data_IF_948109245801
#
_entry.id   IF_948109245801
#
_cell.length_a   1.000
_cell.length_b   1.000
_cell.length_c   1.000
_cell.angle_alpha   90.00
_cell.angle_beta   90.00
_cell.angle_gamma   90.00
#
_symmetry.space_group_name_H-M   'P 1'
#
loop_
_entity.id
_entity.type
_entity.pdbx_description
1 polymer ?
#
# COMPACT_ATOMS: atom_id res chain seq x y z
N UNK A 1 2.93 23.17 -44.19
CA UNK A 1 1.03 23.14 -43.33
C UNK A 1 1.03 22.18 -42.73
N UNK A 2 1.58 21.00 -42.30
CA UNK A 2 1.97 19.69 -41.66
C UNK A 2 1.96 19.78 -40.24
N UNK A 3 2.48 20.75 -39.49
CA UNK A 3 2.83 20.96 -38.22
C UNK A 3 1.67 21.88 -37.40
N UNK A 4 0.76 22.49 -38.05
CA UNK A 4 -0.05 23.11 -37.65
C UNK A 4 -1.29 22.17 -37.03
N UNK A 5 -1.81 20.75 -37.85
CA UNK A 5 -2.78 19.90 -37.91
C UNK A 5 -2.17 18.85 -36.18
N UNK A 6 -0.76 18.68 -36.30
CA UNK A 6 -0.33 18.04 -35.02
C UNK A 6 -0.66 18.59 -33.93
N UNK A 7 -0.26 19.94 -34.08
CA UNK A 7 -0.03 20.95 -32.65
C UNK A 7 -1.93 21.10 -32.37
N UNK A 8 -2.53 21.20 -33.31
CA UNK A 8 -3.87 21.12 -32.92
C UNK A 8 -4.65 19.78 -32.56
N UNK A 9 -4.40 18.29 -33.26
CA UNK A 9 -4.91 17.22 -32.41
C UNK A 9 -4.34 17.14 -31.13
N UNK A 10 -2.87 17.97 -30.46
CA UNK A 10 -2.38 17.34 -29.34
C UNK A 10 -3.11 18.30 -28.28
N UNK A 11 -3.79 19.48 -28.46
CA UNK A 11 -4.44 20.45 -27.67
C UNK A 11 -5.93 19.84 -27.48
N UNK A 12 -6.40 19.44 -28.37
CA UNK A 12 -7.66 18.79 -28.22
C UNK A 12 -7.60 17.28 -27.47
N UNK A 13 -6.22 16.55 -27.56
CA UNK A 13 -6.72 15.71 -26.51
C UNK A 13 -6.46 15.72 -25.11
N UNK A 14 -5.02 17.12 -25.21
CA UNK A 14 -5.74 17.52 -23.83
C UNK A 14 -6.23 17.83 -23.22
N UNK A 15 -6.83 18.98 -24.01
CA UNK A 15 -8.13 19.48 -23.66
C UNK A 15 -9.26 18.12 -23.08
N UNK A 16 -9.47 16.96 -23.56
CA UNK A 16 -9.96 16.53 -23.35
C UNK A 16 -9.76 15.40 -22.19
N UNK A 17 -8.26 15.22 -21.99
CA UNK A 17 -8.11 14.72 -20.39
C UNK A 17 -8.15 15.42 -19.83
N UNK A 18 -7.77 16.82 -19.59
CA UNK A 18 -8.15 17.83 -18.69
C UNK A 18 -9.61 17.94 -18.36
N UNK A 19 -10.21 17.67 -19.20
CA UNK A 19 -12.01 17.16 -18.74
C UNK A 19 -12.73 15.88 -18.31
N UNK A 20 -11.84 15.14 -18.81
CA UNK A 20 -12.43 13.55 -17.81
C UNK A 20 -11.34 13.65 -16.29
N UNK A 21 -10.23 13.94 -16.22
CA UNK A 21 -9.92 14.37 -15.04
C UNK A 21 -10.57 15.86 -13.97
N UNK A 22 -11.55 16.26 -14.68
CA UNK A 22 -11.96 17.44 -13.55
C UNK A 22 -13.21 16.60 -13.32
N UNK A 23 -14.08 15.73 -14.00
CA UNK A 23 -15.25 14.91 -14.11
C UNK A 23 -15.02 13.57 -12.67
N UNK A 24 -13.59 13.21 -12.56
CA UNK A 24 -13.66 12.43 -11.45
C UNK A 24 -13.30 13.08 -10.25
N UNK A 25 -12.74 14.39 -10.31
CA UNK A 25 -12.20 15.21 -9.13
C UNK A 25 -14.11 15.24 -8.32
N UNK A 26 -14.60 15.41 -9.21
CA UNK A 26 -16.02 16.10 -8.74
C UNK A 26 -16.93 15.33 -8.07
N UNK A 27 -16.87 13.69 -9.18
CA UNK A 27 -17.59 12.71 -8.61
C UNK A 27 -17.14 12.15 -7.08
N UNK A 28 -15.70 12.15 -6.87
CA UNK A 28 -15.44 11.60 -5.49
C UNK A 28 -15.50 12.77 -4.42
N UNK A 29 -15.39 13.63 -5.26
CA UNK A 29 -15.79 14.88 -3.86
C UNK A 29 -17.38 14.60 -3.34
N UNK A 30 -18.18 14.54 -4.46
CA UNK A 30 -19.52 14.33 -4.09
C UNK A 30 -19.67 12.81 -3.42
N UNK A 31 -18.77 11.97 -3.52
CA UNK A 31 -19.04 10.72 -2.40
C UNK A 31 -18.36 10.76 -1.33
N UNK A 32 -17.50 11.93 -1.04
CA UNK A 32 -16.94 12.15 -0.01
C UNK A 32 -17.72 12.94 1.27
N UNK A 33 -18.66 14.00 0.27
CA UNK A 33 -19.21 14.51 1.17
C UNK A 33 -20.30 14.12 1.42
N UNK A 34 -20.90 12.91 0.84
CA UNK A 34 -22.60 11.97 0.80
C UNK A 34 -22.13 11.35 2.32
N UNK A 35 -20.72 10.88 2.58
CA UNK A 35 -20.40 10.24 3.68
C UNK A 35 -19.92 10.80 5.01
N UNK A 36 -19.90 12.05 5.23
CA UNK A 36 -19.84 13.05 5.86
C UNK A 36 -21.01 13.66 6.72
N UNK A 37 -21.54 14.09 6.36
CA UNK A 37 -23.12 14.60 6.77
C UNK A 37 -24.69 13.66 6.79
N UNK A 38 -24.25 13.13 7.90
CA UNK A 38 -25.30 12.72 8.26
C UNK A 38 -26.00 12.52 10.21
N UNK A 39 -26.57 13.53 10.94
CA UNK A 39 -26.94 13.76 11.75
C UNK A 39 -28.38 12.85 12.52
N UNK A 40 -28.39 12.63 12.94
CA UNK A 40 -28.94 12.05 13.92
C UNK A 40 -30.21 12.50 14.25
N UNK A 41 -31.67 12.05 14.04
CA UNK A 41 -32.80 12.04 14.92
C UNK A 41 -33.46 10.51 14.62
N UNK A 42 -33.98 9.82 15.85
CA UNK A 42 -34.45 9.87 16.96
C UNK A 42 -33.93 8.43 17.82
N UNK A 43 -33.13 8.92 19.22
CA UNK A 43 -32.96 7.72 19.87
C UNK A 43 -34.60 7.03 20.60
N UNK A 44 -34.44 6.70 20.84
CA UNK A 44 -34.92 5.36 22.03
C UNK A 44 -35.56 4.17 21.53
N UNK A 45 -34.74 3.41 22.54
CA UNK A 45 -35.13 1.98 22.89
C UNK A 45 -34.86 1.20 21.37
N UNK A 46 -33.55 0.20 21.85
CA UNK A 46 -33.77 -1.09 22.43
C UNK A 46 -31.42 -1.15 22.68
N UNK A 47 -31.13 -1.20 23.81
CA UNK A 47 -29.90 -1.64 23.95
C UNK A 47 -29.85 -3.01 23.96
N UNK A 48 -29.01 -3.57 23.48
CA UNK A 48 -27.87 -4.79 23.06
C UNK A 48 -27.18 -5.32 21.66
N UNK A 49 -26.43 -5.59 21.10
CA UNK A 49 -25.91 -6.10 20.37
C UNK A 49 -24.93 -5.10 19.32
N UNK A 50 -24.03 -4.77 20.34
CA UNK A 50 -23.13 -3.96 19.60
C UNK A 50 -21.70 -3.66 19.98
N UNK A 51 -20.82 -5.10 20.40
CA UNK A 51 -20.18 -5.28 20.61
C UNK A 51 -19.18 -6.01 20.23
N UNK A 52 -18.59 -6.38 18.93
CA UNK A 52 -17.85 -7.20 17.75
C UNK A 52 -17.08 -6.23 16.71
N UNK A 53 -17.42 -5.12 16.85
CA UNK A 53 -16.73 -4.38 15.35
C UNK A 53 -15.91 -3.19 15.95
N UNK A 54 -14.76 -3.39 16.56
CA UNK A 54 -14.38 -1.92 17.34
C UNK A 54 -12.58 -2.66 17.29
N UNK A 55 -12.25 -4.05 16.72
CA UNK A 55 -10.87 -4.36 16.83
C UNK A 55 -10.26 -4.83 15.51
N UNK A 56 -11.01 -4.89 14.29
CA UNK A 56 -10.30 -5.01 13.11
C UNK A 56 -9.57 -3.50 12.38
N UNK A 57 -10.18 -2.48 12.76
CA UNK A 57 -9.44 -1.38 11.85
C UNK A 57 -8.30 -1.01 12.79
N UNK A 58 -7.75 -1.05 13.65
CA UNK A 58 -6.24 -0.74 14.23
C UNK A 58 -5.46 -1.62 13.90
N UNK A 59 -5.83 -2.83 13.66
CA UNK A 59 -4.44 -3.43 13.27
C UNK A 59 -4.39 -3.34 11.88
N UNK A 60 -5.27 -2.98 10.74
CA UNK A 60 -4.80 -1.93 9.35
C UNK A 60 -4.12 -0.94 9.46
N UNK A 61 -4.69 -0.39 10.55
CA UNK A 61 -3.91 1.47 10.60
C UNK A 61 -2.33 1.19 10.77
N UNK A 62 -2.01 0.21 11.55
CA UNK A 62 -0.95 0.02 12.34
C UNK A 62 0.29 -0.82 11.42
N UNK A 63 -0.23 -1.57 10.28
CA UNK A 63 0.49 -2.21 9.00
C UNK A 63 0.96 -0.83 8.52
N UNK A 64 0.10 -0.18 7.78
CA UNK A 64 0.53 0.89 6.32
C UNK A 64 1.46 1.71 7.51
N UNK A 65 2.11 2.28 8.67
CA UNK A 65 2.58 3.05 9.19
C UNK A 65 4.13 2.23 9.12
N UNK A 66 4.10 1.15 9.60
CA UNK A 66 5.18 0.16 9.48
C UNK A 66 5.83 0.39 8.16
N UNK A 67 5.21 0.18 6.86
CA UNK A 67 5.67 0.19 5.55
C UNK A 67 6.00 1.68 5.03
N UNK A 68 5.47 2.35 5.52
CA UNK A 68 5.73 4.08 5.44
C UNK A 68 7.18 4.76 5.96
N UNK A 69 7.59 4.05 7.13
CA UNK A 69 8.47 3.93 8.02
C UNK A 69 9.72 3.40 6.83
N UNK A 70 10.03 2.03 7.25
CA UNK A 70 10.66 1.14 6.37
C UNK A 70 11.53 2.12 5.08
N UNK A 71 10.24 2.16 3.96
CA UNK A 71 10.50 3.00 2.84
C UNK A 71 11.29 4.18 2.72
N UNK A 72 10.67 5.16 4.09
CA UNK A 72 11.71 6.33 4.08
C UNK A 72 13.20 5.91 4.81
N UNK A 73 13.43 5.23 5.45
CA UNK A 73 14.75 4.84 6.08
C UNK A 73 15.44 4.02 5.24
N UNK A 74 14.76 3.29 3.87
CA UNK A 74 15.69 2.66 3.32
C UNK A 74 16.22 3.75 2.29
N UNK A 75 15.46 4.73 1.58
CA UNK A 75 16.10 6.09 1.13
C UNK A 75 16.84 7.14 1.71
N UNK A 76 16.87 7.45 3.20
CA UNK A 76 17.64 7.89 4.11
C UNK A 76 18.91 7.38 3.70
N UNK A 77 19.25 5.64 4.20
CA UNK A 77 20.45 5.00 4.29
C UNK A 77 21.06 4.66 2.62
N UNK A 78 19.80 4.97 1.49
CA UNK A 78 20.56 5.38 0.18
C UNK A 78 21.15 6.64 -0.21
N UNK A 79 20.65 7.94 0.81
CA UNK A 79 21.42 8.90 0.56
C UNK A 79 22.94 9.51 1.36
N UNK A 80 22.69 8.63 2.37
CA UNK A 80 23.71 8.49 3.45
C UNK A 80 25.16 7.61 2.82
N UNK A 81 24.69 6.66 2.49
CA UNK A 81 25.45 6.09 1.27
C UNK A 81 26.51 6.63 0.37
N UNK A 82 25.83 7.32 -0.52
CA UNK A 82 26.05 8.47 -1.25
C UNK A 82 27.13 10.06 -0.53
N UNK A 83 26.94 10.05 0.51
CA UNK A 83 27.26 10.85 1.27
C UNK A 83 28.92 10.77 1.53
N UNK A 84 29.21 9.58 1.83
CA UNK A 84 30.46 9.31 2.25
C UNK A 84 31.26 8.84 1.12
N UNK A 85 31.17 8.69 0.18
CA UNK A 85 32.12 8.38 -1.25
C UNK A 85 32.45 10.02 -1.10
N UNK A 86 31.86 11.37 -1.15
CA UNK A 86 32.42 12.59 -1.76
C UNK A 86 33.27 14.21 -0.33
N UNK A 87 33.98 13.04 0.56
CA UNK A 87 34.60 13.65 1.46
C UNK A 87 36.01 13.71 1.16
N UNK A 88 36.88 13.98 0.06
CA UNK A 88 37.61 13.71 -0.38
C UNK A 88 38.19 14.94 -1.29
N UNK A 89 37.02 15.83 -1.55
CA UNK A 89 37.57 16.98 -2.24
C UNK A 89 37.09 18.04 -1.46
N UNK A 90 37.83 19.30 -0.79
CA UNK A 90 37.66 20.17 -0.01
C UNK A 90 37.37 21.19 -1.00
N UNK A 91 36.72 21.89 -0.46
CA UNK A 91 36.34 23.33 -1.11
C UNK A 91 35.11 23.60 -0.23
N UNK A 92 35.22 24.86 0.43
CA UNK A 92 34.23 25.60 0.98
C UNK A 92 33.75 26.10 0.15
N UNK A 93 32.17 27.26 0.59
CA UNK A 93 31.37 27.88 -0.11
C UNK A 93 29.82 28.12 1.28
N UNK A 94 29.99 28.92 1.81
CA UNK A 94 28.47 30.13 2.31
C UNK A 94 27.27 29.66 1.81
N UNK A 95 26.15 28.70 3.10
CA UNK A 95 25.29 29.28 3.71
C UNK A 95 24.81 30.53 2.46
N UNK A 96 23.25 30.24 2.77
CA UNK A 96 22.09 31.10 3.05
C UNK A 96 20.47 30.42 2.16
N UNK A 97 19.95 30.40 3.73
CA UNK A 97 18.52 29.87 3.06
C UNK A 97 17.02 30.66 2.48
N UNK A 98 15.94 29.40 1.63
CA UNK A 98 14.91 30.41 1.73
C UNK A 98 14.37 29.47 1.20
N UNK A 99 13.24 28.72 1.71
CA UNK A 99 12.11 27.99 1.47
C UNK A 99 11.36 28.30 0.95
N UNK A 100 10.26 28.27 -0.40
CA UNK A 100 9.26 28.25 -0.87
C UNK A 100 8.24 26.63 -1.53
N UNK A 101 7.44 26.69 -0.94
CA UNK A 101 6.90 25.40 -1.75
C UNK A 101 5.34 25.97 -2.53
N UNK A 102 5.98 24.92 -3.80
CA UNK A 102 4.98 24.65 -4.86
C UNK A 102 5.04 23.29 -5.29
N UNK A 103 4.30 22.53 -5.65
CA UNK A 103 4.66 21.12 -5.90
C UNK A 103 4.35 20.70 -7.08
N UNK A 104 5.02 21.02 -8.07
CA UNK A 104 5.12 20.16 -9.53
C UNK A 104 5.69 19.20 -9.97
N UNK A 105 5.14 18.18 -10.04
CA UNK A 105 6.72 16.59 -10.50
C UNK A 105 6.52 16.85 -11.86
N UNK A 106 7.55 17.73 -12.10
CA UNK A 106 8.14 17.36 -13.25
C UNK A 106 9.85 16.30 -13.02
N UNK A 107 9.80 15.43 -13.58
CA UNK A 107 11.03 14.23 -13.78
C UNK A 107 12.23 14.80 -13.57
N UNK A 108 13.22 15.29 -12.73
CA UNK A 108 14.32 15.64 -13.65
C UNK A 108 14.82 14.97 -14.47
N UNK A 109 15.24 15.45 -15.70
CA UNK A 109 16.30 14.89 -16.75
C UNK A 109 17.56 15.17 -15.86
N UNK A 110 17.99 14.14 -15.22
CA UNK A 110 19.28 14.33 -14.78
C UNK A 110 20.39 14.55 -15.92
N UNK A 111 20.72 16.40 -16.19
CA UNK A 111 21.77 16.54 -16.82
C UNK A 111 23.16 15.54 -16.17
N UNK A 112 23.38 14.90 -16.30
CA UNK A 112 24.79 14.72 -15.93
C UNK A 112 25.92 15.13 -16.61
N UNK A 113 26.65 16.08 -16.04
CA UNK A 113 27.67 17.11 -16.84
C UNK A 113 28.92 16.25 -17.59
N UNK A 114 28.35 15.45 -18.61
CA UNK A 114 29.26 14.72 -18.83
C UNK A 114 30.94 15.38 -18.85
N UNK A 115 31.72 15.30 -17.49
CA UNK A 115 33.20 15.68 -18.01
C UNK A 115 33.83 14.97 -19.59
N UNK A 116 34.10 16.40 -19.87
CA UNK A 116 34.62 16.20 -20.70
C UNK A 116 36.16 15.82 -20.59
N UNK A 117 36.28 14.64 -20.66
CA UNK A 117 37.87 13.75 -20.72
C UNK A 117 38.86 14.83 -21.67
N UNK A 118 39.26 15.77 -21.19
CA UNK A 118 40.47 16.34 -21.83
C UNK A 118 41.54 14.79 -22.09
N UNK A 119 41.11 14.41 -23.18
CA UNK A 119 42.44 14.22 -24.05
C UNK A 119 43.34 14.84 -24.19
N UNK A 120 44.36 14.96 -23.82
CA UNK A 120 45.36 15.70 -24.21
C UNK A 120 45.33 15.50 -25.48
N UNK A 121 45.43 16.82 -26.58
CA UNK A 121 45.34 16.79 -28.09
C UNK A 121 46.68 15.80 -28.58
N UNK A 122 46.35 15.43 -29.22
CA UNK A 122 48.00 14.36 -29.91
C UNK A 122 48.92 15.55 -29.76
N UNK A 123 49.86 15.30 -28.74
CA UNK A 123 50.63 15.91 -29.26
C UNK A 123 51.79 15.43 -30.44
N UNK A 124 51.71 15.84 -31.41
CA UNK A 124 52.22 16.34 -32.58
C UNK A 124 53.49 15.56 -32.52
N UNK A 125 54.05 14.11 -32.40
CA UNK A 125 55.57 13.37 -32.59
C UNK A 125 55.80 14.46 -33.04
N UNK A 126 56.67 15.38 -32.51
CA UNK A 126 58.08 15.99 -33.13
C UNK A 126 58.85 15.08 -32.54
N UNK A 127 59.29 13.80 -33.51
CA UNK A 127 60.12 13.37 -33.26
C UNK A 127 61.66 13.94 -33.91
N UNK A 128 61.81 14.93 -33.15
CA UNK A 128 62.57 16.17 -33.74
C UNK A 128 62.63 17.36 -32.64
N UNK A 129 63.17 16.74 -31.35
CA UNK A 129 63.74 17.85 -30.71
C UNK A 129 63.58 16.59 -29.23
N UNK A 130 65.01 16.67 -28.88
CA UNK A 130 66.46 17.23 -28.82
C UNK A 130 67.40 15.85 -28.79
N UNK A 131 68.51 16.06 -29.97
CA UNK A 131 69.16 15.13 -30.15
C UNK A 131 70.26 15.85 -29.18
N UNK A 132 71.15 15.38 -28.20
CA UNK A 132 71.87 15.76 -27.47
C UNK A 132 73.29 15.53 -28.24
N UNK A 133 73.62 17.29 -28.44
CA UNK A 133 74.85 17.31 -29.55
C UNK A 133 75.96 17.52 -28.50
N UNK A 134 76.20 16.40 -28.64
CA UNK A 134 77.97 15.55 -28.25
C UNK A 134 79.04 16.86 -28.97
N UNK A 135 78.77 17.23 -29.88
CA UNK A 135 80.24 18.14 -29.97
C UNK A 135 79.75 19.59 -29.70
N UNK A 136 79.09 20.19 -29.48
CA UNK A 136 78.76 21.18 -29.12
C UNK A 136 78.61 21.59 -28.03
N UNK A 137 78.58 20.38 -27.25
CA UNK A 137 78.97 20.46 -25.84
C UNK A 137 80.50 20.53 -25.34
N UNK A 138 81.13 19.70 -25.94
CA UNK A 138 82.58 19.21 -26.05
C UNK A 138 83.06 21.25 -26.75
N UNK A 139 83.01 21.54 -27.44
CA UNK A 139 83.48 23.04 -28.07
C UNK A 139 83.12 24.00 -27.12
N UNK A 140 81.84 23.94 -26.41
CA UNK A 140 81.83 24.66 -24.70
C UNK A 140 82.60 24.50 -23.65
N UNK A 141 82.72 23.68 -23.60
CA UNK A 141 83.98 23.21 -22.59
C UNK A 141 85.41 23.82 -22.59
N UNK A 142 85.79 23.31 -24.05
CA UNK A 142 86.79 23.57 -24.49
C UNK A 142 86.98 25.33 -24.58
N UNK A 143 85.83 26.33 -24.66
CA UNK A 143 86.05 27.67 -24.70
C UNK A 143 86.26 28.10 -23.04
N UNK A 144 85.39 27.04 -22.43
CA UNK A 144 85.23 27.43 -20.87
C UNK A 144 87.02 26.88 -20.27
N UNK A 145 87.99 26.76 -20.83
CA UNK A 145 89.21 26.22 -20.59
C UNK A 145 89.94 25.23 -20.03
N UNK A 146 88.77 24.00 -20.55
CA UNK A 146 88.91 22.26 -20.30
C UNK A 146 90.01 22.23 -21.55
N UNK A 147 91.16 21.23 -21.33
CA UNK A 147 91.61 20.33 -22.65
C UNK A 147 90.21 19.23 -23.02
N UNK A 148 90.73 19.34 -24.45
CA UNK A 148 90.02 18.56 -25.46
C UNK A 148 89.42 17.14 -25.07
N UNK A 149 90.79 16.27 -24.15
CA UNK A 149 90.34 15.33 -23.64
C UNK A 149 89.57 15.12 -22.11
N UNK A 150 89.67 16.44 -21.52
CA UNK A 150 89.09 16.47 -20.40
C UNK A 150 87.61 16.53 -20.80
N UNK A 151 87.45 17.37 -21.77
CA UNK A 151 86.04 17.83 -22.42
C UNK A 151 85.15 16.52 -22.88
N UNK A 152 86.11 15.55 -23.54
CA UNK A 152 85.89 14.60 -24.21
C UNK A 152 85.40 13.18 -23.54
N UNK A 153 86.00 13.20 -21.96
CA UNK A 153 86.03 12.60 -20.65
C UNK A 153 84.67 12.81 -19.95
N UNK A 154 84.49 13.96 -20.02
CA UNK A 154 83.65 14.22 -18.89
C UNK A 154 81.72 14.18 -20.02
N UNK A 155 81.74 14.33 -21.33
CA UNK A 155 80.76 14.17 -22.29
C UNK A 155 80.78 12.99 -22.31
N UNK A 156 81.53 11.28 -22.35
CA UNK A 156 81.46 10.30 -22.51
C UNK A 156 80.63 9.58 -20.74
N UNK A 157 81.11 10.41 -19.79
CA UNK A 157 80.27 10.06 -18.46
C UNK A 157 79.27 10.36 -18.49
N UNK A 158 78.27 11.54 -19.36
CA UNK A 158 77.52 12.41 -19.43
C UNK A 158 76.72 11.25 -19.99
N UNK A 159 76.95 10.77 -21.23
CA UNK A 159 76.46 10.20 -22.18
C UNK A 159 76.03 8.77 -21.49
N UNK A 160 76.78 8.17 -20.56
CA UNK A 160 76.22 7.06 -19.82
C UNK A 160 74.91 7.20 -19.26
N UNK A 161 75.26 7.87 -18.65
CA UNK A 161 74.18 8.63 -17.31
C UNK A 161 72.93 9.42 -18.37
N UNK A 162 73.26 9.65 -19.04
CA UNK A 162 71.47 10.21 -20.41
C UNK A 162 70.84 8.65 -20.31
N UNK A 163 72.10 8.03 -21.24
CA UNK A 163 71.46 6.53 -21.43
C UNK A 163 70.82 5.46 -20.81
N UNK A 164 71.05 6.06 -19.26
CA UNK A 164 70.57 4.97 -18.42
C UNK A 164 69.54 5.38 -17.73
N UNK A 165 69.52 6.96 -17.75
CA UNK A 165 68.51 7.66 -17.76
C UNK A 165 67.01 7.06 -18.74
N UNK A 166 67.40 7.52 -19.35
CA UNK A 166 66.50 7.75 -21.19
C UNK A 166 66.13 6.45 -20.87
N UNK A 167 66.59 5.21 -20.78
CA UNK A 167 66.31 3.50 -20.75
C UNK A 167 64.97 3.14 -19.55
N UNK A 168 65.75 4.00 -18.25
CA UNK A 168 65.16 3.48 -17.09
C UNK A 168 63.87 4.63 -17.37
N UNK A 169 63.61 6.00 -17.80
CA UNK A 169 62.19 6.42 -18.34
C UNK A 169 61.71 5.51 -19.02
N UNK A 170 62.01 5.04 -20.34
CA UNK A 170 61.17 4.54 -21.38
C UNK A 170 60.43 3.34 -21.13
N UNK A 171 61.50 2.33 -20.17
CA UNK A 171 60.78 1.20 -19.99
C UNK A 171 59.81 1.08 -18.82
N UNK A 172 59.34 2.28 -17.94
CA UNK A 172 58.31 2.67 -17.27
C UNK A 172 57.09 3.47 -18.56
N UNK A 173 57.49 4.06 -19.36
CA UNK A 173 56.40 4.60 -20.40
C UNK A 173 55.73 3.45 -20.60
N UNK A 174 54.29 4.11 -21.30
CA UNK A 174 53.46 2.90 -22.39
C UNK A 174 53.82 3.48 -23.42
N UNK A 175 53.67 2.83 -24.62
CA UNK A 175 53.47 3.41 -26.20
C UNK A 175 52.56 4.01 -26.18
N UNK A 176 51.84 4.50 -27.23
CA UNK A 176 50.95 5.01 -28.25
C UNK A 176 49.80 3.98 -28.63
N UNK A 177 50.87 2.96 -28.83
CA UNK A 177 50.33 1.72 -29.52
C UNK A 177 49.42 0.79 -28.62
N UNK A 178 50.46 0.74 -27.36
CA UNK A 178 49.89 -0.46 -26.50
C UNK A 178 48.39 0.60 -25.58
N UNK A 179 48.41 1.98 -25.34
CA UNK A 179 47.39 2.57 -25.17
C UNK A 179 46.70 2.52 -25.37
N UNK A 180 46.07 2.54 -26.96
CA UNK A 180 45.17 2.71 -27.72
C UNK A 180 44.32 1.26 -27.91
N UNK A 181 45.55 0.24 -28.16
CA UNK A 181 45.24 -1.64 -28.01
C UNK A 181 44.50 -1.06 -26.33
N UNK A 182 44.88 -0.90 -25.46
CA UNK A 182 44.25 -1.11 -24.31
C UNK A 182 42.84 -0.02 -24.12
N UNK A 183 42.65 1.01 -24.76
CA UNK A 183 41.79 1.95 -24.90
C UNK A 183 40.72 0.59 -25.73
N UNK A 184 40.78 -0.07 -26.64
CA UNK A 184 40.02 -0.32 -27.22
C UNK A 184 39.53 -1.64 -26.64
N UNK A 185 40.37 -2.34 -26.15
CA UNK A 185 39.73 -3.04 -25.05
C UNK A 185 38.46 -3.10 -24.23
N UNK A 186 39.01 -2.04 -23.90
CA UNK A 186 38.14 -1.59 -22.58
C UNK A 186 36.32 -1.41 -23.26
N UNK A 187 36.98 -0.18 -24.94
CA UNK A 187 35.60 -0.19 -25.34
C UNK A 187 34.89 -1.25 -25.71
N UNK A 188 35.41 -1.92 -26.26
CA UNK A 188 34.36 -3.57 -26.59
C UNK A 188 33.57 -4.26 -25.36
N UNK A 189 34.62 -4.19 -24.29
CA UNK A 189 34.03 -5.27 -23.06
C UNK A 189 32.81 -4.10 -22.21
N UNK A 190 32.88 -2.60 -22.81
CA UNK A 190 32.27 -1.84 -21.76
C UNK A 190 30.32 -2.12 -23.23
N UNK A 191 31.00 -2.60 -24.60
CA UNK A 191 30.09 -2.55 -25.37
C UNK A 191 29.16 -4.23 -25.18
N UNK A 192 30.48 -4.88 -24.63
CA UNK A 192 29.63 -6.85 -24.69
C UNK A 192 29.10 -6.16 -23.41
N UNK A 193 29.62 -5.63 -21.99
CA UNK A 193 28.52 -5.75 -20.83
C UNK A 193 27.39 -4.31 -20.72
N UNK A 194 27.42 -3.62 -21.58
CA UNK A 194 26.14 -2.80 -22.22
C UNK A 194 24.58 -3.90 -22.08
N UNK A 195 25.48 -4.57 -23.44
CA UNK A 195 24.45 -5.56 -24.07
C UNK A 195 23.85 -6.93 -23.55
N UNK A 196 24.66 -7.34 -22.32
CA UNK A 196 24.51 -8.41 -21.57
C UNK A 196 23.78 -7.61 -20.32
N UNK A 197 23.71 -6.44 -19.64
CA UNK A 197 22.52 -5.58 -18.86
C UNK A 197 21.35 -5.38 -19.23
N UNK A 198 21.29 -4.94 -20.74
CA UNK A 198 19.95 -4.45 -21.38
C UNK A 198 19.37 -5.98 -21.87
N UNK A 199 20.07 -6.88 -22.08
CA UNK A 199 19.23 -8.29 -22.03
C UNK A 199 18.57 -8.72 -20.61
N UNK A 200 19.11 -8.39 -19.31
CA UNK A 200 19.45 -8.93 -18.71
C UNK A 200 17.99 -8.09 -17.70
N UNK A 201 17.99 -6.66 -17.87
CA UNK A 201 16.81 -5.97 -17.55
C UNK A 201 15.85 -6.40 -18.23
N UNK A 202 16.02 -6.56 -19.99
CA UNK A 202 14.59 -7.15 -20.55
C UNK A 202 14.52 -8.37 -19.81
N UNK A 203 14.79 -9.52 -19.55
CA UNK A 203 14.28 -10.37 -18.57
C UNK A 203 14.05 -10.34 -17.60
N UNK A 204 14.44 -9.61 -16.97
CA UNK A 204 13.55 -9.18 -15.52
C UNK A 204 12.56 -8.32 -15.67
N UNK A 205 12.21 -7.61 -16.42
CA UNK A 205 11.21 -6.67 -16.56
C UNK A 205 10.25 -7.70 -17.41
N UNK A 206 10.43 -8.63 -17.76
CA UNK A 206 9.24 -9.84 -18.67
C UNK A 206 8.99 -11.05 -17.71
N UNK A 207 9.75 -11.30 -16.63
CA UNK A 207 9.51 -11.52 -15.65
C UNK A 207 8.80 -11.36 -14.43
N UNK A 208 8.96 -10.10 -14.24
CA UNK A 208 8.49 -9.42 -13.24
C UNK A 208 7.02 -8.64 -13.41
N UNK A 209 6.62 -8.59 -14.90
CA UNK A 209 5.32 -8.84 -16.10
C UNK A 209 4.45 -9.66 -15.62
N UNK A 210 5.27 -11.05 -16.00
CA UNK A 210 4.53 -11.83 -16.57
C UNK A 210 3.89 -12.17 -14.49
N UNK A 211 4.87 -12.31 -13.39
CA UNK A 211 4.53 -12.71 -12.19
C UNK A 211 3.26 -11.61 -12.06
N UNK A 212 3.46 -9.88 -12.37
CA UNK A 212 2.38 -9.03 -11.89
C UNK A 212 1.41 -9.87 -12.36
N UNK A 213 0.90 -9.86 -13.99
CA UNK A 213 0.04 -10.15 -15.10
C UNK A 213 -0.95 -11.51 -13.76
N UNK A 214 0.24 -12.61 -13.39
CA UNK A 214 -0.48 -13.44 -12.53
C UNK A 214 -1.17 -13.39 -11.05
N UNK A 215 -0.32 -12.51 -10.41
CA UNK A 215 -0.89 -11.77 -9.43
C UNK A 215 -2.53 -11.28 -9.53
N UNK A 216 -1.98 -10.43 -10.54
CA UNK A 216 -3.41 -9.54 -11.11
C UNK A 216 -4.43 -10.68 -10.97
N UNK A 217 -4.30 -11.75 -11.56
CA UNK A 217 -5.57 -12.76 -11.84
C UNK A 217 -6.03 -13.98 -10.37
N UNK A 218 -5.01 -13.72 -10.20
CA UNK A 218 -5.11 -14.85 -8.73
C UNK A 218 -5.71 -13.73 -7.98
N UNK A 219 -5.83 -12.31 -7.65
CA UNK A 219 -6.45 -11.23 -6.68
C UNK A 219 -8.01 -11.36 -6.98
N UNK A 220 -8.07 -11.58 -8.71
CA UNK A 220 -10.00 -11.39 -9.27
C UNK A 220 -10.24 -12.59 -9.16
N UNK A 221 -9.27 -13.75 -8.81
CA UNK A 221 -10.14 -15.36 -9.02
C UNK A 221 -10.32 -15.32 -7.17
N UNK A 222 -9.94 -14.60 -6.50
CA UNK A 222 -9.67 -14.87 -5.14
C UNK A 222 -11.72 -13.76 -4.57
N UNK A 223 -11.54 -12.74 -5.53
CA UNK A 223 -12.15 -11.67 -4.88
C UNK A 223 -13.75 -12.48 -5.66
N UNK A 224 -13.22 -12.82 -6.76
CA UNK A 224 -14.57 -13.70 -7.17
C UNK A 224 -15.25 -14.98 -6.56
N UNK A 225 -14.39 -15.70 -5.81
CA UNK A 225 -14.68 -16.55 -4.67
C UNK A 225 -15.54 -16.07 -3.65
N UNK A 226 -14.67 -14.70 -3.27
CA UNK A 226 -15.19 -14.34 -1.53
C UNK A 226 -16.68 -13.76 -2.04
N UNK A 227 -17.12 -13.27 -3.20
CA UNK A 227 -18.12 -12.57 -3.86
C UNK A 227 -19.12 -13.81 -3.77
N UNK A 228 -18.87 -14.50 -3.81
CA UNK A 228 -19.80 -16.01 -4.20
C UNK A 228 -20.25 -16.77 -2.51
N UNK A 229 -18.91 -16.50 -2.11
CA UNK A 229 -19.23 -17.46 -0.85
C UNK A 229 -20.02 -16.33 0.65
N UNK A 230 -19.87 -14.72 0.11
CA UNK A 230 -20.69 -13.81 0.91
C UNK A 230 -22.44 -14.01 0.45
N UNK A 231 -22.45 -14.30 -1.04
CA UNK A 231 -23.34 -14.56 -1.72
C UNK A 231 -24.53 -15.55 -1.01
N UNK A 232 -23.78 -17.03 -0.75
CA UNK A 232 -24.25 -17.83 -0.01
C UNK A 232 -24.27 -17.72 1.09
N UNK A 233 -23.45 -17.36 1.74
CA UNK A 233 -23.64 -17.14 3.02
C UNK A 233 -25.13 -16.12 3.70
N UNK A 234 -25.04 -15.29 2.80
CA UNK A 234 -26.13 -14.15 3.40
C UNK A 234 -27.52 -14.76 2.43
N UNK A 235 -27.64 -15.87 1.58
CA UNK A 235 -28.33 -16.93 1.18
C UNK A 235 -28.76 -17.71 2.35
N UNK A 236 -28.10 -18.02 2.95
CA UNK A 236 -28.18 -18.99 3.78
C UNK A 236 -28.38 -18.58 4.98
N UNK A 237 -28.32 -17.50 5.97
CA UNK A 237 -28.45 -16.60 6.65
C UNK A 237 -30.12 -16.42 6.41
N UNK A 238 -30.75 -15.76 5.35
CA UNK A 238 -32.17 -15.39 4.49
C UNK A 238 -33.10 -16.82 4.77
N UNK A 239 -32.30 -17.76 4.81
CA UNK A 239 -33.52 -19.51 4.53
C UNK A 239 -33.34 -19.27 6.12
N UNK A 240 -32.39 -19.64 6.81
CA UNK A 240 -32.46 -19.74 8.29
C UNK A 240 -33.19 -18.60 9.16
N UNK A 241 -33.75 -17.69 8.82
CA UNK A 241 -34.46 -16.47 9.43
C UNK A 241 -35.71 -16.90 8.92
N UNK A 242 -35.68 -17.48 7.69
CA UNK A 242 -37.39 -17.44 7.40
C UNK A 242 -37.78 -18.78 7.87
N UNK A 243 -37.33 -20.10 8.14
CA UNK A 243 -37.82 -21.34 8.58
C UNK A 243 -37.71 -20.99 9.94
N UNK A 244 -37.03 -20.20 10.74
CA UNK A 244 -37.40 -19.80 12.19
C UNK A 244 -38.23 -18.71 12.41
N UNK A 245 -38.47 -18.00 11.36
CA UNK A 245 -40.08 -17.03 11.19
C UNK A 245 -41.09 -18.41 11.64
N UNK A 246 -40.71 -19.28 10.55
CA UNK A 246 -41.91 -20.34 10.14
C UNK A 246 -41.89 -20.94 11.78
N UNK A 247 -40.81 -21.37 12.77
CA UNK A 247 -41.17 -21.87 13.98
C UNK A 247 -42.13 -21.66 14.78
N UNK A 248 -41.54 -20.08 14.69
CA UNK A 248 -41.94 -18.81 15.87
C UNK A 248 -43.93 -19.27 15.59
N UNK A 249 -44.14 -18.75 14.20
CA UNK A 249 -45.46 -18.70 13.60
C UNK A 249 -46.10 -20.17 14.26
N UNK A 250 -46.04 -21.16 14.06
CA UNK A 250 -46.78 -22.52 14.52
C UNK A 250 -46.04 -22.63 16.00
N UNK A 251 -45.34 -22.19 16.72
CA UNK A 251 -45.43 -22.70 18.20
C UNK A 251 -46.20 -21.30 18.73
N UNK A 252 -46.27 -20.01 18.37
CA UNK A 252 -47.61 -19.07 18.66
C UNK A 252 -48.63 -19.92 18.12
N UNK A 253 -49.16 -20.10 17.11
CA UNK A 253 -49.97 -20.88 17.03
C UNK A 253 -50.94 -21.93 17.72
N UNK A 254 -49.38 -23.13 17.98
CA UNK A 254 -50.10 -24.27 19.15
C UNK A 254 -50.32 -23.02 20.45
N UNK A 255 -49.52 -22.44 20.94
CA UNK A 255 -49.79 -21.86 21.96
C UNK A 255 -51.42 -20.86 22.43
N UNK A 256 -51.55 -21.11 21.58
CA UNK A 256 -53.27 -19.87 20.79
C UNK A 256 -54.59 -21.18 21.36
N UNK A 257 -54.09 -22.44 20.26
CA UNK A 257 -54.85 -23.55 20.58
C UNK A 257 -55.12 -23.84 22.19
N UNK A 258 -54.06 -24.12 22.92
CA UNK A 258 -53.34 -24.58 24.30
C UNK A 258 -54.64 -23.12 24.99
N UNK A 259 -54.17 -22.24 24.60
CA UNK A 259 -54.74 -21.14 25.59
C UNK A 259 -56.33 -21.24 25.62
N UNK A 260 -56.72 -21.34 24.00
CA UNK A 260 -58.41 -21.09 24.21
C UNK A 260 -58.98 -22.48 24.76
N UNK A 261 -58.36 -23.69 24.41
CA UNK A 261 -58.72 -25.06 25.12
C UNK A 261 -59.04 -24.50 26.99
N UNK A 262 -58.08 -23.97 26.94
CA UNK A 262 -57.87 -23.87 28.71
C UNK A 262 -59.41 -23.25 28.89
N UNK A 263 -59.33 -21.97 27.81
CA UNK A 263 -60.46 -20.67 28.44
C UNK A 263 -61.57 -21.23 28.43
N UNK A 264 -62.02 -22.60 27.31
CA UNK A 264 -63.42 -23.50 27.39
C UNK A 264 -63.70 -24.60 28.16
N UNK A 265 -62.44 -24.79 28.79
CA UNK A 265 -62.53 -25.76 30.14
C UNK A 265 -62.85 -24.70 31.62
N UNK A 266 -62.06 -23.58 31.45
CA UNK A 266 -62.67 -22.22 32.22
C UNK A 266 -63.82 -22.12 32.73
N UNK A 267 -64.84 -21.73 30.81
CA UNK A 267 -65.90 -21.47 31.02
C UNK A 267 -66.82 -23.23 31.33
N UNK A 268 -66.61 -23.85 31.07
CA UNK A 268 -67.37 -25.25 31.21
C UNK A 268 -67.20 -25.45 33.18
N UNK A 269 -66.25 -25.14 33.68
CA UNK A 269 -66.32 -25.38 35.25
C UNK A 269 -67.02 -24.12 36.08
N UNK A 270 -67.00 -22.89 35.28
CA UNK A 270 -67.86 -21.99 35.18
C UNK A 270 -69.56 -22.05 35.44
N UNK A 271 -69.59 -22.46 34.38
CA UNK A 271 -71.04 -23.18 34.46
C UNK A 271 -71.35 -24.40 35.34
N UNK A 272 -70.31 -25.28 35.09
CA UNK A 272 -70.74 -26.21 36.50
C UNK A 272 -70.91 -25.72 37.40
N UNK A 273 -69.91 -24.44 37.99
CA UNK A 273 -70.24 -24.26 39.88
C UNK A 273 -71.34 -22.89 39.65
N UNK A 274 -71.70 -22.66 38.57
CA UNK A 274 -73.29 -21.95 38.75
C UNK A 274 -74.23 -23.07 38.76
N UNK A 275 -74.47 -24.24 38.53
CA UNK A 275 -75.74 -25.09 38.07
C UNK A 275 -75.75 -25.68 39.53
N UNK A 276 -74.55 -25.85 40.03
CA UNK A 276 -74.45 -26.31 41.55
C UNK A 276 -74.64 -25.15 42.73
N UNK A 277 -74.59 -24.21 42.35
CA UNK A 277 -75.16 -23.01 42.81
C UNK A 277 -76.87 -23.09 42.85
N UNK A 278 -76.98 -23.08 41.51
CA UNK A 278 -78.52 -22.88 41.27
C UNK A 278 -79.42 -24.12 42.04
N UNK A 279 -78.79 -25.42 42.08
CA UNK A 279 -78.97 -26.76 42.86
C UNK A 279 -79.17 -26.07 44.59
N UNK A 280 -78.21 -25.62 45.24
CA UNK A 280 -77.63 -25.34 46.48
C UNK A 280 -79.24 -24.41 47.00
N UNK A 281 -79.44 -23.43 46.34
CA UNK A 281 -80.58 -22.38 46.50
C UNK A 281 -81.77 -22.78 46.90
N UNK A 282 -82.06 -23.90 45.44
CA UNK A 282 -83.45 -24.92 45.62
C UNK A 282 -83.42 -25.91 46.93
N UNK A 283 -81.84 -26.61 47.19
CA UNK A 283 -82.16 -27.35 48.28
C UNK A 283 -82.32 -26.71 49.65
N UNK A 284 -81.31 -25.33 49.77
CA UNK A 284 -82.08 -24.19 51.23
C UNK A 284 -83.13 -23.99 50.96
N UNK A 285 -84.00 -23.86 49.92
CA UNK A 285 -85.56 -23.57 49.69
C UNK A 285 -86.60 -24.67 50.21
N UNK A 286 -86.06 -25.62 50.01
CA UNK A 286 -86.90 -26.60 50.55
C UNK A 286 -86.69 -27.73 51.99
N UNK A 287 -85.58 -26.70 52.22
CA UNK A 287 -85.18 -27.59 54.17
C UNK A 287 -86.17 -26.42 54.82
N UNK A 288 -86.25 -25.20 53.87
CA UNK A 288 -86.80 -23.82 54.61
C UNK A 288 -88.67 -24.19 54.55
N UNK A 289 -89.02 -24.97 53.52
CA UNK A 289 -90.48 -25.17 53.28
C UNK A 289 -90.64 -26.25 54.02
N UNK A 290 -89.40 -27.38 54.28
CA UNK A 290 -89.78 -28.32 54.81
C UNK A 290 -90.04 -28.04 57.13
N UNK A 291 -89.20 -26.80 57.22
CA UNK A 291 -89.07 -26.67 58.58
C UNK A 291 -89.78 -25.69 58.95
N UNK A 292 -90.64 -25.29 58.27
CA UNK A 292 -91.53 -23.95 58.25
C UNK A 292 -92.82 -25.11 58.37
N UNK A 293 -93.24 -25.79 57.77
CA UNK A 293 -94.22 -27.09 57.58
C UNK A 293 -94.23 -27.57 59.03
N UNK A 294 -93.07 -28.31 59.19
CA UNK A 294 -92.87 -29.55 60.44
C UNK A 294 -93.04 -28.21 61.95
N UNK A 295 -92.71 -27.17 61.80
CA UNK A 295 -92.58 -26.61 63.23
C UNK A 295 -94.11 -26.13 62.86
N UNK A 296 -95.13 -25.74 61.76
CA UNK A 296 -96.55 -25.47 61.82
C UNK A 296 -97.28 -26.56 62.61
N UNK A 297 -97.33 -27.88 61.79
CA UNK A 297 -97.75 -29.28 62.05
C UNK A 297 -96.85 -29.20 64.13
N UNK A 298 -96.48 -29.16 64.56
CA UNK A 298 -95.81 -29.19 65.64
C UNK A 298 -97.31 -28.28 66.33
N UNK A 299 -96.94 -27.14 66.07
CA UNK A 299 -98.23 -26.13 66.96
C UNK A 299 -99.06 -26.36 66.62
N UNK A 300 -99.65 -27.34 65.49
CA UNK A 300 -101.29 -27.38 65.34
C UNK A 300 -101.33 -28.63 66.62
N UNK A 301 -100.26 -29.36 66.43
CA UNK A 301 -100.28 -30.86 67.21
C UNK A 301 -100.60 -30.32 68.89
N UNK A 302 -99.78 -28.98 69.19
CA UNK A 302 -99.52 -28.45 70.78
C UNK A 302 -100.93 -28.24 70.83
N UNK A 303 -101.43 -27.13 69.89
CA UNK A 303 -102.94 -26.86 70.25
C UNK A 303 -104.11 -27.81 70.17
N UNK A 304 -104.03 -28.69 69.79
CA UNK A 304 -104.51 -29.95 70.26
C UNK A 304 -104.89 -30.55 71.46
N UNK A 305 -103.08 -30.70 71.92
CA UNK A 305 -103.26 -31.04 73.19
C UNK A 305 -103.51 -30.52 74.58
N UNK A 306 -103.61 -28.73 74.17
CA UNK A 306 -104.40 -28.32 75.39
C UNK A 306 -105.75 -27.78 75.11
N UNK A 307 -106.58 -28.31 74.05
CA UNK A 307 -108.10 -28.41 74.41
C UNK A 307 -109.19 -29.22 74.68
#
# INVERSE_FOLDING_TARGET
MINRLSAQNILSNVSKLVQSQAQVQIACTKLVASRIIAPSRSITSAAYLGQSISKGSQQQQQQCLIHRHRYSTRFKLSLSSQKELCRDSGLTTSVTDGVSLSSTFAFPRSIVPIRAFSTSGPALDDGGGHHFDTHRFVEKLEREGFSRQQSEAIMNALDEVITESMNNLTKNMVTKADQDKTVYTYKVDFAALKSELQMLEKNDFSLTNTNNERLVSEIEKLRQRLREEVARTQAGVRLDLNLEKGRIRDEAATQELKVRATEERIEQEIAALRTQMETIKLQTLQYMIGTITGAGALILAYLRMFK
#
